data_IF_046835024943
#
_entry.id   IF_046835024943
#
_cell.length_a   1.000
_cell.length_b   1.000
_cell.length_c   1.000
_cell.angle_alpha   90.00
_cell.angle_beta   90.00
_cell.angle_gamma   90.00
#
_symmetry.space_group_name_H-M   'P 1'
#
loop_
_entity.id
_entity.type
_entity.pdbx_description
1 polymer ?
#
# COMPACT_ATOMS: atom_id res chain seq x y z
N UNK A 1 17.67 8.77 10.78
CA UNK A 1 18.75 8.95 11.64
C UNK A 1 18.63 7.52 12.25
N UNK A 2 17.45 7.23 13.05
CA UNK A 2 17.87 6.18 13.78
C UNK A 2 17.78 4.60 13.13
N UNK A 3 17.35 4.86 12.36
CA UNK A 3 17.47 3.19 11.08
C UNK A 3 19.00 2.97 11.35
N UNK A 4 19.90 4.12 10.77
CA UNK A 4 21.30 4.24 10.51
C UNK A 4 21.81 3.50 11.82
N UNK A 5 21.79 4.26 12.87
CA UNK A 5 22.64 4.18 14.10
C UNK A 5 22.07 2.59 14.99
N UNK A 6 20.95 2.54 14.42
CA UNK A 6 20.58 0.67 15.16
C UNK A 6 21.56 -0.09 13.82
N UNK A 7 21.39 -0.02 12.20
CA UNK A 7 22.26 -0.75 11.82
C UNK A 7 23.70 -0.95 11.87
N UNK A 8 24.54 0.48 12.43
CA UNK A 8 25.60 0.63 12.47
C UNK A 8 26.28 -0.20 13.48
N UNK A 9 25.44 -0.63 14.82
CA UNK A 9 25.46 -0.99 15.78
C UNK A 9 24.85 -2.80 15.80
N UNK A 10 23.95 -2.79 14.90
CA UNK A 10 23.97 -4.50 14.87
C UNK A 10 23.58 -5.05 13.54
N UNK A 11 24.30 -4.42 12.53
CA UNK A 11 24.77 -4.79 11.21
C UNK A 11 25.89 -4.17 10.30
N UNK A 12 26.77 -5.43 10.34
CA UNK A 12 27.69 -4.82 10.16
C UNK A 12 28.17 -4.69 8.50
N UNK A 13 27.16 -5.28 7.70
CA UNK A 13 27.19 -5.65 6.15
C UNK A 13 26.13 -4.62 5.74
N UNK A 14 25.83 -3.34 6.27
CA UNK A 14 25.20 -2.58 5.05
C UNK A 14 25.88 -1.55 3.87
N UNK A 15 24.86 -1.23 3.04
CA UNK A 15 25.11 0.15 1.96
C UNK A 15 23.97 1.18 2.03
N UNK A 16 24.94 2.10 2.66
CA UNK A 16 23.46 3.48 2.28
C UNK A 16 23.94 4.61 1.48
N UNK A 17 23.08 4.73 0.61
CA UNK A 17 22.96 5.70 -0.25
C UNK A 17 21.94 6.37 -0.43
N UNK A 18 22.24 7.74 -1.07
CA UNK A 18 20.79 8.54 -1.19
C UNK A 18 20.39 8.05 -2.29
N UNK A 19 19.45 9.15 -2.70
CA UNK A 19 18.09 8.83 -3.92
C UNK A 19 18.86 8.91 -5.12
N UNK A 20 19.72 10.07 -5.38
CA UNK A 20 20.56 9.97 -6.43
C UNK A 20 21.69 8.94 -7.06
N UNK A 21 22.52 8.12 -5.93
CA UNK A 21 23.23 7.82 -5.68
C UNK A 21 22.41 6.01 -6.61
N UNK A 22 21.39 5.94 -5.46
CA UNK A 22 20.69 4.42 -5.95
C UNK A 22 20.22 4.67 -7.19
N UNK A 23 19.92 5.39 -8.24
CA UNK A 23 20.00 5.13 -9.85
C UNK A 23 21.30 5.21 -10.40
N UNK A 24 21.90 5.71 -9.92
CA UNK A 24 23.75 5.51 -10.77
C UNK A 24 24.06 4.36 -10.40
N UNK A 25 24.03 3.56 -8.97
CA UNK A 25 24.49 2.09 -8.84
C UNK A 25 24.19 0.99 -9.88
N UNK A 26 25.09 0.72 -10.29
CA UNK A 26 24.94 -0.67 -11.49
C UNK A 26 25.17 -2.07 -10.26
N UNK A 27 25.20 -1.64 -9.79
CA UNK A 27 25.85 -3.29 -8.92
C UNK A 27 24.87 -3.48 -7.64
N UNK A 28 23.93 -3.93 -7.99
CA UNK A 28 23.08 -4.54 -6.81
C UNK A 28 23.55 -5.69 -5.94
N UNK A 29 23.59 -5.23 -4.42
CA UNK A 29 24.54 -5.89 -3.23
C UNK A 29 23.49 -6.60 -3.07
N UNK A 30 23.24 -7.90 -3.46
CA UNK A 30 22.03 -8.96 -3.14
C UNK A 30 22.48 -9.69 -1.67
N UNK A 31 23.86 -9.00 -1.51
CA UNK A 31 24.31 -9.53 0.19
C UNK A 31 23.99 -8.77 1.18
N UNK A 32 23.85 -7.73 1.05
CA UNK A 32 23.60 -6.77 1.96
C UNK A 32 22.38 -6.09 1.93
N UNK A 33 22.25 -5.34 3.44
CA UNK A 33 21.09 -4.61 3.66
C UNK A 33 21.07 -2.98 2.94
N UNK A 34 20.65 -2.30 1.95
CA UNK A 34 20.55 -1.29 1.50
C UNK A 34 19.60 -0.41 1.88
N UNK A 35 20.22 0.73 2.47
CA UNK A 35 19.25 1.62 2.72
C UNK A 35 19.39 2.95 2.17
N UNK A 36 18.04 3.25 1.25
CA UNK A 36 18.41 4.59 0.55
C UNK A 36 17.79 5.62 1.02
N UNK A 37 18.30 6.85 1.41
CA UNK A 37 18.05 8.02 1.69
C UNK A 37 17.03 8.76 0.79
N UNK A 38 15.66 9.15 0.93
CA UNK A 38 15.09 9.84 -0.05
C UNK A 38 15.41 11.57 0.28
N UNK A 39 15.37 12.23 -0.75
CA UNK A 39 15.61 13.59 -0.46
C UNK A 39 14.45 14.24 0.16
N UNK A 40 13.09 14.01 0.09
CA UNK A 40 11.74 14.26 0.57
C UNK A 40 10.65 13.31 1.08
N UNK A 41 10.10 13.97 1.92
CA UNK A 41 8.67 12.95 1.91
C UNK A 41 8.36 12.91 0.47
N UNK A 42 7.92 12.02 -0.44
CA UNK A 42 7.36 11.76 -1.74
C UNK A 42 5.88 10.63 -0.94
N UNK A 43 5.21 10.42 0.32
CA UNK A 43 4.65 9.53 0.24
C UNK A 43 4.93 8.12 0.15
N UNK A 44 3.73 7.07 0.42
CA UNK A 44 4.02 5.95 0.39
C UNK A 44 4.06 6.06 -1.49
N UNK A 45 3.90 5.62 -2.45
CA UNK A 45 3.83 5.37 -3.67
C UNK A 45 5.39 5.83 -4.15
N UNK A 46 5.74 7.10 -3.79
CA UNK A 46 7.37 7.63 -4.43
C UNK A 46 8.56 7.56 -3.26
N UNK A 47 7.91 7.27 -2.24
CA UNK A 47 9.36 6.31 -1.31
C UNK A 47 9.44 4.60 -2.07
N UNK A 48 8.07 4.26 -2.12
CA UNK A 48 8.76 2.81 -2.58
C UNK A 48 9.04 2.47 -3.96
N UNK A 49 8.63 3.65 -4.79
CA UNK A 49 9.19 3.68 -5.84
C UNK A 49 10.82 3.78 -6.03
N UNK A 50 11.55 4.14 -5.53
CA UNK A 50 12.72 4.73 -4.80
C UNK A 50 13.29 3.28 -5.05
N UNK A 51 12.85 2.78 -4.08
CA UNK A 51 13.62 1.01 -3.40
C UNK A 51 13.18 0.09 -4.73
N UNK A 52 11.99 0.06 -5.59
CA UNK A 52 11.43 -0.82 -6.52
C UNK A 52 12.49 -0.52 -7.68
N UNK A 53 12.51 0.74 -7.87
CA UNK A 53 13.61 1.13 -9.07
C UNK A 53 14.97 0.71 -8.96
N UNK A 54 15.55 0.82 -7.62
CA UNK A 54 16.91 0.19 -7.40
C UNK A 54 16.65 -1.19 -7.75
N UNK A 55 15.63 -2.35 -7.40
CA UNK A 55 15.82 -3.49 -7.15
C UNK A 55 15.55 -4.17 -8.66
N UNK A 56 14.43 -3.09 -9.51
CA UNK A 56 14.39 -3.49 -11.16
C UNK A 56 15.29 -3.23 -11.97
N UNK A 57 16.76 -2.77 -11.16
CA UNK A 57 18.43 -2.49 -12.46
C UNK A 57 18.59 -3.69 -12.31
N UNK A 58 18.91 -4.71 -10.94
CA UNK A 58 18.95 -5.73 -11.16
C UNK A 58 18.22 -6.83 -12.48
N UNK A 59 19.13 -7.76 -12.91
CA UNK A 59 18.63 -8.00 -14.74
C UNK A 59 17.71 -9.59 -14.13
N UNK A 60 18.23 -9.82 -13.02
CA UNK A 60 17.41 -11.20 -12.02
C UNK A 60 16.70 -10.92 -10.87
N UNK A 61 16.01 -9.81 -10.55
CA UNK A 61 15.50 -9.39 -9.72
C UNK A 61 14.07 -10.26 -11.02
N UNK A 62 13.30 -11.48 -9.61
CA UNK A 62 12.14 -11.55 -10.41
C UNK A 62 10.75 -11.19 -9.56
N UNK A 63 11.01 -11.07 -8.08
CA UNK A 63 10.04 -10.61 -7.05
C UNK A 63 10.48 -9.56 -6.91
N UNK A 64 9.34 -8.41 -6.06
CA UNK A 64 9.83 -7.49 -5.43
C UNK A 64 8.08 -7.52 -4.22
N UNK A 65 8.63 -7.51 -2.85
CA UNK A 65 7.86 -7.94 -2.20
C UNK A 65 7.92 -6.39 -1.32
N UNK A 66 6.98 -5.33 -1.07
CA UNK A 66 6.53 -4.12 -0.89
C UNK A 66 6.16 -4.37 0.45
N UNK A 67 7.19 -3.97 1.79
CA UNK A 67 6.31 -3.93 3.22
C UNK A 67 6.62 -3.29 4.20
N UNK A 68 5.89 -3.09 4.92
CA UNK A 68 5.48 -1.47 5.81
C UNK A 68 6.59 -2.42 7.03
N UNK A 69 6.64 -0.59 7.44
CA UNK A 69 8.52 -1.12 8.25
C UNK A 69 7.76 -1.41 9.39
N UNK A 70 6.70 -0.99 9.73
CA UNK A 70 5.72 -1.42 10.90
C UNK A 70 5.20 -3.52 10.96
N UNK A 71 5.77 -3.83 10.22
CA UNK A 71 5.16 -5.24 10.25
C UNK A 71 6.21 -6.36 10.75
N UNK A 72 5.78 -7.52 10.95
CA UNK A 72 6.34 -8.70 11.43
C UNK A 72 6.18 -10.19 10.01
N UNK A 73 7.50 -10.79 10.22
CA UNK A 73 6.63 -11.74 8.68
C UNK A 73 6.75 -13.02 9.23
N UNK A 74 6.07 -13.70 9.31
CA UNK A 74 6.11 -15.53 9.41
C UNK A 74 7.33 -16.26 8.74
N UNK A 75 8.37 -16.94 9.46
CA UNK A 75 9.53 -17.71 9.19
C UNK A 75 9.45 -18.38 7.08
N UNK A 76 7.93 -18.67 7.29
CA UNK A 76 7.36 -19.50 5.76
C UNK A 76 7.06 -18.58 4.75
N UNK A 77 6.60 -17.35 4.69
CA UNK A 77 5.80 -16.33 4.26
C UNK A 77 6.17 -16.27 3.28
N UNK A 78 7.53 -16.05 2.49
CA UNK A 78 8.21 -15.48 1.67
C UNK A 78 8.35 -17.07 0.79
N UNK A 79 8.30 -17.83 1.43
CA UNK A 79 8.81 -19.56 0.61
C UNK A 79 7.24 -19.61 0.07
N UNK A 80 6.09 -19.67 0.51
CA UNK A 80 4.72 -19.62 0.26
C UNK A 80 4.68 -18.64 -0.82
N UNK A 81 4.82 -17.74 -0.89
CA UNK A 81 4.70 -16.84 -2.02
C UNK A 81 5.34 -16.72 -2.93
N UNK A 82 6.62 -17.03 -3.08
CA UNK A 82 7.45 -17.53 -4.09
C UNK A 82 7.14 -18.90 -4.75
N UNK A 83 6.69 -19.89 -3.90
CA UNK A 83 6.14 -20.96 -5.06
C UNK A 83 4.99 -21.04 -5.37
N UNK A 84 3.73 -20.35 -4.96
CA UNK A 84 2.64 -20.07 -5.81
C UNK A 84 2.74 -18.71 -6.94
N UNK A 85 3.54 -17.69 -6.75
CA UNK A 85 4.43 -17.30 -8.14
C UNK A 85 4.74 -18.17 -9.11
N UNK A 86 5.53 -19.33 -8.48
CA UNK A 86 6.00 -20.27 -9.51
C UNK A 86 5.48 -21.33 -9.97
N UNK A 87 4.32 -21.40 -9.45
CA UNK A 87 3.46 -22.38 -9.86
C UNK A 87 1.96 -21.87 -10.46
N UNK A 88 1.68 -20.91 -10.66
CA UNK A 88 1.15 -20.23 -11.75
C UNK A 88 1.29 -18.61 -12.26
N UNK A 89 1.85 -19.21 -13.75
CA UNK A 89 2.48 -18.01 -14.29
C UNK A 89 1.57 -16.89 -14.24
N UNK A 90 0.85 -16.56 -14.50
CA UNK A 90 -0.46 -15.56 -15.00
C UNK A 90 -0.97 -14.65 -13.41
N UNK A 91 -0.43 -15.11 -12.24
CA UNK A 91 -0.37 -14.40 -11.24
C UNK A 91 0.82 -13.69 -11.37
N UNK A 92 0.30 -12.29 -11.16
CA UNK A 92 1.46 -10.80 -10.87
C UNK A 92 1.36 -10.45 -9.83
N UNK A 93 0.53 -10.29 -8.84
CA UNK A 93 0.30 -10.26 -7.60
C UNK A 93 -0.15 -10.74 -6.66
N UNK A 94 0.71 -10.58 -5.04
CA UNK A 94 0.98 -12.25 -4.18
C UNK A 94 0.05 -10.83 -2.67
N UNK A 95 -0.51 -11.32 -2.20
CA UNK A 95 -0.80 -11.12 -0.43
C UNK A 95 -0.60 -12.13 0.50
N UNK A 96 -0.36 -11.39 1.56
CA UNK A 96 -0.05 -12.48 2.86
C UNK A 96 -1.44 -12.15 3.27
N UNK A 97 -2.16 -12.87 4.37
CA UNK A 97 -3.10 -12.63 5.47
C UNK A 97 -2.23 -12.01 6.49
N UNK A 98 -3.26 -10.86 6.49
CA UNK A 98 -2.59 -9.80 7.49
C UNK A 98 -3.49 -10.15 8.78
N UNK A 99 -2.45 -10.20 9.80
CA UNK A 99 -2.82 -10.07 11.75
C UNK A 99 -2.71 -8.90 12.15
N UNK A 100 -3.55 -8.53 12.92
CA UNK A 100 -2.87 -7.62 13.67
C UNK A 100 -2.29 -7.73 14.88
N UNK A 101 -1.11 -7.05 14.83
CA UNK A 101 -0.06 -7.23 15.73
C UNK A 101 0.07 -7.18 17.43
N UNK A 102 -0.89 -6.73 17.59
CA UNK A 102 -1.47 -6.40 19.34
C UNK A 102 -2.51 -7.10 19.67
N UNK A 103 -3.03 -7.90 18.51
CA UNK A 103 -4.19 -9.12 18.77
C UNK A 103 -3.88 -10.21 17.99
N UNK A 104 -2.86 -11.05 18.20
CA UNK A 104 -2.49 -12.17 17.05
C UNK A 104 -3.34 -12.82 16.81
N UNK A 105 -4.84 -12.79 17.44
CA UNK A 105 -5.76 -13.98 16.99
C UNK A 105 -7.01 -13.55 16.23
N UNK A 106 -6.58 -12.15 15.49
CA UNK A 106 -7.55 -11.32 14.84
C UNK A 106 -7.02 -10.93 13.25
N UNK A 107 -7.44 -11.48 12.65
CA UNK A 107 -7.43 -10.99 11.07
C UNK A 107 -7.77 -9.86 10.77
N UNK A 108 -6.89 -8.62 10.16
CA UNK A 108 -6.80 -7.37 9.61
C UNK A 108 -7.46 -7.74 8.61
N UNK A 109 -7.09 -8.60 7.49
CA UNK A 109 -7.81 -8.93 5.96
C UNK A 109 -6.82 -9.93 4.97
N UNK A 110 -7.42 -10.20 4.31
CA UNK A 110 -7.10 -11.52 3.25
C UNK A 110 -6.83 -10.62 1.81
N UNK A 111 -6.76 -9.02 1.72
CA UNK A 111 -7.29 -8.13 0.48
C UNK A 111 -8.42 -6.98 0.69
N UNK A 112 -9.03 -6.83 -0.31
CA UNK A 112 -9.66 -5.68 -0.21
C UNK A 112 -10.33 -5.53 -1.57
N UNK A 113 -11.91 -5.36 -0.97
CA UNK A 113 -12.83 -4.39 -2.14
C UNK A 113 -13.08 -2.95 -2.08
N UNK A 114 -12.82 -2.58 -3.57
CA UNK A 114 -13.66 -1.40 -3.37
C UNK A 114 -15.09 -1.45 -3.91
N UNK A 115 -16.07 -0.25 -3.06
CA UNK A 115 -17.47 -0.10 -3.19
C UNK A 115 -18.02 1.21 -3.85
N UNK A 116 -17.62 1.29 -5.37
CA UNK A 116 -17.75 2.27 -6.18
C UNK A 116 -19.11 2.93 -5.85
N UNK A 117 -20.36 2.41 -5.52
CA UNK A 117 -21.29 3.16 -5.22
C UNK A 117 -20.99 4.20 -3.77
N UNK A 118 -20.07 3.27 -3.00
CA UNK A 118 -20.59 3.82 -1.28
C UNK A 118 -18.85 4.97 -1.24
N UNK A 119 -17.62 4.58 -2.49
CA UNK A 119 -16.59 5.26 -2.60
C UNK A 119 -16.01 4.85 -1.59
N UNK A 120 -15.83 3.50 -0.65
CA UNK A 120 -15.41 3.04 0.39
C UNK A 120 -14.53 2.10 0.27
N UNK A 121 -13.51 1.83 0.70
CA UNK A 121 -12.71 0.64 0.94
C UNK A 121 -13.01 -0.56 1.91
N UNK A 122 -12.96 -2.09 1.84
CA UNK A 122 -13.38 -3.02 2.80
C UNK A 122 -12.29 -3.92 2.94
N UNK A 123 -12.17 -4.27 3.92
CA UNK A 123 -10.88 -5.60 4.10
C UNK A 123 -12.28 -6.56 4.20
N UNK A 124 -11.80 -7.78 3.84
CA UNK A 124 -12.44 -9.20 3.51
C UNK A 124 -11.59 -9.74 4.59
N UNK A 125 -12.59 -10.69 5.29
CA UNK A 125 -12.33 -11.59 6.70
C UNK A 125 -11.81 -10.54 7.57
N UNK A 126 -11.92 -8.86 7.60
CA UNK A 126 -11.38 -7.93 8.78
C UNK A 126 -12.35 -8.14 9.78
N UNK A 127 -11.26 -8.61 11.32
CA UNK A 127 -11.87 -8.70 12.15
C UNK A 127 -12.48 -10.70 12.47
N UNK A 128 -12.57 -11.26 11.86
CA UNK A 128 -12.45 -12.47 11.83
C UNK A 128 -11.13 -13.23 12.69
N UNK A 129 -11.01 -14.23 13.04
CA UNK A 129 -10.78 -15.03 13.73
C UNK A 129 -9.40 -15.84 13.09
N UNK A 130 -8.05 -15.71 12.95
CA UNK A 130 -6.92 -16.01 12.52
C UNK A 130 -7.05 -17.85 12.43
N UNK A 131 -7.80 -18.46 13.15
CA UNK A 131 -8.12 -19.80 12.95
C UNK A 131 -9.03 -20.02 12.01
N UNK A 132 -10.19 -19.24 11.57
CA UNK A 132 -10.74 -19.18 10.82
C UNK A 132 -9.85 -19.55 9.34
N UNK A 133 -10.80 -20.77 8.51
CA UNK A 133 -10.10 -21.24 7.09
C UNK A 133 -10.96 -20.86 6.07
N UNK A 134 -10.29 -20.11 4.93
CA UNK A 134 -10.15 -19.79 4.23
C UNK A 134 -9.67 -20.57 2.76
N UNK A 135 -10.47 -20.59 1.63
CA UNK A 135 -10.02 -21.37 0.67
C UNK A 135 -9.60 -19.89 -0.06
N UNK A 136 -7.85 -20.02 -0.39
CA UNK A 136 -7.10 -19.07 -1.64
C UNK A 136 -7.90 -18.48 -3.04
N UNK A 137 -8.09 -19.56 -3.55
CA UNK A 137 -8.80 -19.03 -4.92
C UNK A 137 -10.44 -18.47 -4.68
N UNK A 138 -11.02 -18.91 -3.63
CA UNK A 138 -12.91 -18.29 -2.90
C UNK A 138 -12.43 -16.93 -2.32
N UNK A 139 -11.19 -16.92 -2.17
CA UNK A 139 -10.93 -15.14 -1.25
C UNK A 139 -10.64 -14.33 -3.04
N UNK A 140 -9.60 -14.81 -3.35
CA UNK A 140 -9.01 -14.35 -4.67
C UNK A 140 -10.38 -14.06 -5.59
N UNK A 141 -10.74 -14.59 -5.92
CA UNK A 141 -12.08 -13.91 -6.62
C UNK A 141 -12.83 -12.61 -6.08
N UNK A 142 -12.99 -12.62 -4.53
CA UNK A 142 -13.50 -11.46 -4.43
C UNK A 142 -13.05 -10.34 -3.65
N UNK A 143 -11.39 -10.04 -4.22
CA UNK A 143 -10.96 -9.39 -3.51
C UNK A 143 -10.63 -8.29 -5.05
N UNK A 144 -10.73 -7.31 -5.18
CA UNK A 144 -10.26 -6.10 -5.95
C UNK A 144 -8.42 -5.44 -5.87
N UNK A 145 -8.04 -5.90 -4.40
CA UNK A 145 -6.52 -5.29 -4.48
C UNK A 145 -6.19 -5.84 -3.07
N UNK A 146 -4.87 -6.24 -3.08
CA UNK A 146 -3.73 -6.50 -2.44
C UNK A 146 -3.35 -5.86 -1.13
N UNK A 147 -3.64 -5.58 -0.02
CA UNK A 147 -3.43 -4.77 1.18
C UNK A 147 -1.86 -4.13 0.96
N UNK A 148 -1.76 -2.76 0.92
CA UNK A 148 -0.11 -2.23 0.43
C UNK A 148 0.75 -2.74 1.88
N UNK A 149 0.50 -3.26 2.91
CA UNK A 149 1.06 -3.50 4.04
C UNK A 149 2.36 -4.48 3.44
N UNK A 150 1.62 -5.69 2.50
CA UNK A 150 2.56 -6.37 2.29
C UNK A 150 2.07 -7.07 0.91
N UNK A 151 2.71 -6.13 -0.16
CA UNK A 151 2.28 -6.55 -1.23
C UNK A 151 3.29 -7.04 -1.81
N UNK A 152 3.64 -8.38 -2.72
CA UNK A 152 4.26 -9.27 -3.23
C UNK A 152 4.34 -9.38 -4.60
N UNK A 153 5.07 -8.53 -5.36
CA UNK A 153 4.94 -8.25 -7.08
C UNK A 153 5.98 -8.59 -7.66
N UNK A 154 5.35 -9.72 -8.82
CA UNK A 154 6.48 -9.84 -10.14
C UNK A 154 6.89 -8.72 -10.48
N UNK A 155 8.41 -8.65 -10.68
CA UNK A 155 8.99 -7.57 -10.97
C UNK A 155 8.59 -7.18 -12.81
N UNK A 156 7.88 -8.00 -13.64
CA UNK A 156 7.80 -7.88 -14.87
C UNK A 156 6.48 -7.23 -14.69
N UNK A 157 5.43 -7.20 -13.78
CA UNK A 157 4.12 -6.22 -13.33
C UNK A 157 4.77 -4.60 -13.38
N UNK A 158 5.89 -4.66 -12.96
CA UNK A 158 6.17 -3.13 -12.63
C UNK A 158 6.79 -2.39 -14.08
N UNK A 159 7.32 -3.36 -14.45
CA UNK A 159 8.06 -2.97 -16.42
C UNK A 159 6.43 -2.90 -17.36
N UNK A 160 5.54 -3.48 -17.11
CA UNK A 160 4.81 -3.91 -17.70
C UNK A 160 3.07 -2.74 -17.65
N UNK A 161 2.97 -2.71 -16.43
CA UNK A 161 1.78 -1.76 -16.12
C UNK A 161 2.67 -0.02 -15.30
N UNK A 162 3.72 -0.14 -14.69
CA UNK A 162 4.58 0.92 -14.42
C UNK A 162 4.75 0.85 -12.96
N UNK A 163 5.30 1.83 -12.13
CA UNK A 163 5.48 1.71 -11.21
C UNK A 163 4.20 2.08 -10.49
N UNK A 164 4.24 2.45 -9.30
CA UNK A 164 3.07 2.98 -8.00
C UNK A 164 2.65 3.96 -8.66
N UNK A 165 1.64 4.93 -8.71
CA UNK A 165 1.68 5.84 -8.96
C UNK A 165 1.91 7.14 -8.53
N UNK A 166 2.65 8.21 -8.14
CA UNK A 166 2.95 9.09 -6.98
C UNK A 166 1.96 9.74 -6.98
N UNK A 167 1.05 10.31 -7.78
CA UNK A 167 -0.22 11.27 -7.22
C UNK A 167 -0.77 10.93 -6.28
N UNK A 168 -0.67 9.53 -5.88
CA UNK A 168 -1.53 9.13 -4.42
C UNK A 168 -0.26 9.04 -3.99
N UNK A 169 -0.28 10.03 -2.80
CA UNK A 169 0.84 10.27 -1.82
C UNK A 169 0.41 9.59 -0.69
N UNK A 170 -0.61 8.92 -0.13
CA UNK A 170 -0.94 8.41 0.78
C UNK A 170 -2.59 7.68 0.24
N UNK A 171 -2.78 6.25 0.25
CA UNK A 171 -3.83 5.52 0.08
C UNK A 171 -4.57 5.23 -1.20
N UNK A 172 -4.78 4.05 -1.70
CA UNK A 172 -5.32 3.88 -3.56
C UNK A 172 -4.26 3.50 -4.07
N UNK A 173 -2.68 3.79 -4.08
CA UNK A 173 -1.88 3.52 -4.94
C UNK A 173 -1.59 1.63 -5.34
N UNK A 174 -1.86 1.31 -4.10
CA UNK A 174 -2.09 -0.86 -3.95
C UNK A 174 -3.17 -0.69 -4.85
N UNK A 175 -4.12 -0.26 -4.87
CA UNK A 175 -5.69 -0.50 -5.62
C UNK A 175 -5.31 -0.16 -6.72
N UNK A 176 -4.72 0.89 -7.05
CA UNK A 176 -3.87 1.52 -8.80
C UNK A 176 -4.04 0.40 -9.36
N UNK A 177 -2.42 -0.05 -8.61
CA UNK A 177 -1.30 -1.22 -9.19
C UNK A 177 -2.83 -2.21 -9.35
N UNK A 178 -2.85 -2.69 -8.74
CA UNK A 178 -3.78 -4.02 -8.73
C UNK A 178 -4.67 -4.24 -10.14
N UNK A 179 -5.67 -3.13 -9.86
CA UNK A 179 -6.41 -2.46 -10.88
C UNK A 179 -5.71 -2.56 -12.58
N UNK A 180 -4.37 -2.30 -12.43
CA UNK A 180 -3.76 -1.94 -13.92
C UNK A 180 -3.40 -2.84 -14.02
N UNK A 181 -2.58 -3.90 -13.03
CA UNK A 181 -2.42 -5.51 -13.46
C UNK A 181 -3.09 -6.17 -13.93
N UNK A 182 -4.74 -5.89 -13.59
CA UNK A 182 -5.51 -6.91 -13.92
C UNK A 182 -5.96 -7.01 -15.12
N UNK A 183 -5.97 -5.48 -15.58
CA UNK A 183 -6.16 -4.88 -17.44
C UNK A 183 -5.43 -5.44 -17.86
N UNK A 184 -3.88 -5.99 -17.59
CA UNK A 184 -2.99 -6.63 -18.51
C UNK A 184 -3.28 -8.38 -18.10
N UNK A 185 -4.25 -8.53 -17.91
CA UNK A 185 -4.29 -10.54 -17.80
C UNK A 185 -3.57 -10.83 -16.69
N UNK A 186 -3.39 -9.72 -15.33
CA UNK A 186 -2.58 -10.65 -14.16
C UNK A 186 -3.54 -11.29 -13.18
N UNK A 187 -3.37 -12.24 -12.88
CA UNK A 187 -4.31 -12.58 -11.37
C UNK A 187 -3.73 -11.74 -10.17
N UNK A 188 -4.68 -11.30 -9.35
CA UNK A 188 -4.38 -11.38 -7.97
C UNK A 188 -4.39 -12.19 -7.06
N UNK A 189 -4.18 -12.71 -5.85
CA UNK A 189 -4.57 -13.94 -5.12
C UNK A 189 -3.56 -13.92 -3.66
N UNK A 190 -4.29 -14.33 -3.03
CA UNK A 190 -3.92 -13.68 -0.96
C UNK A 190 -3.65 -15.59 -1.01
N UNK A 191 -2.65 -15.52 -0.64
CA UNK A 191 -1.91 -16.79 0.09
C UNK A 191 -2.16 -16.75 1.77
N UNK A 192 -3.44 -17.57 1.77
CA UNK A 192 -3.71 -17.42 3.54
C UNK A 192 -2.96 -18.09 4.31
N UNK A 193 -1.94 -18.90 3.81
CA UNK A 193 -1.06 -19.85 5.37
C UNK A 193 0.29 -18.43 4.73
N UNK A 194 0.27 -17.83 4.42
CA UNK A 194 1.70 -16.64 4.32
C UNK A 194 0.65 -15.74 5.49
N UNK A 195 1.82 -15.56 6.75
CA UNK A 195 1.25 -14.79 7.74
C UNK A 195 2.08 -13.68 8.05
N UNK A 196 1.85 -12.12 8.07
CA UNK A 196 2.08 -11.15 8.02
C UNK A 196 1.27 -10.80 9.40
N UNK A 197 2.41 -10.16 10.29
CA UNK A 197 1.48 -9.55 11.22
C UNK A 197 1.82 -7.82 11.40
N UNK A 198 0.69 -7.02 11.11
CA UNK A 198 1.08 -5.41 10.97
C UNK A 198 0.52 -4.41 12.13
N UNK A 199 1.63 -3.67 12.99
CA UNK A 199 1.18 -2.78 13.90
C UNK A 199 -0.29 -2.01 13.81
N UNK A 200 -0.31 -1.85 12.44
CA UNK A 200 -1.53 -0.90 12.33
C UNK A 200 -1.69 0.44 13.15
N UNK A 201 -1.03 1.75 12.56
CA UNK A 201 -1.67 3.00 13.43
C UNK A 201 -0.38 3.13 13.93
N UNK A 202 1.25 2.69 14.00
CA UNK A 202 1.90 3.43 14.56
C UNK A 202 2.25 4.83 14.46
N UNK A 203 2.10 5.27 13.05
CA UNK A 203 2.10 6.76 12.33
C UNK A 203 0.90 7.03 12.42
N UNK A 204 -0.10 6.63 12.38
CA UNK A 204 -1.48 7.66 12.25
C UNK A 204 -2.36 7.25 13.53
N UNK A 205 -2.52 8.37 14.37
CA UNK A 205 -3.14 8.30 15.49
C UNK A 205 -4.49 7.75 15.09
N UNK A 206 -5.74 6.38 15.90
CA UNK A 206 -6.66 6.04 16.05
C UNK A 206 -7.64 6.77 15.91
N UNK A 207 -7.59 8.38 15.97
CA UNK A 207 -8.01 9.81 15.95
C UNK A 207 -8.15 10.00 14.05
N UNK A 208 -9.36 10.00 13.58
CA UNK A 208 -9.09 10.29 11.62
C UNK A 208 -8.62 12.06 12.23
N UNK A 209 -7.45 12.39 11.89
CA UNK A 209 -6.68 13.60 11.72
C UNK A 209 -7.18 14.34 10.03
N UNK A 210 -7.62 15.11 10.50
CA UNK A 210 -7.51 16.08 8.87
C UNK A 210 -6.76 15.64 7.69
N UNK A 211 -5.05 15.80 8.42
CA UNK A 211 -4.60 15.12 6.75
C UNK A 211 -4.94 13.41 6.72
N UNK A 212 -5.01 12.50 7.47
CA UNK A 212 -5.40 11.20 6.92
C UNK A 212 -6.73 11.42 6.01
N UNK A 213 -7.66 12.32 6.71
CA UNK A 213 -8.84 12.55 5.69
C UNK A 213 -8.89 13.19 4.51
N UNK A 214 -7.82 13.89 4.44
CA UNK A 214 -8.22 14.75 3.34
C UNK A 214 -6.99 13.85 2.35
N UNK A 215 -5.95 13.29 2.30
CA UNK A 215 -5.65 12.16 1.48
C UNK A 215 -6.11 11.01 0.91
N UNK A 216 -7.00 10.21 2.22
CA UNK A 216 -7.86 9.16 1.73
C UNK A 216 -9.07 9.72 0.77
N UNK A 217 -9.64 11.32 1.10
CA UNK A 217 -10.51 11.25 -0.09
C UNK A 217 -10.10 12.12 -1.31
N UNK A 218 -9.14 12.59 -1.12
CA UNK A 218 -8.10 13.09 -2.33
C UNK A 218 -7.71 11.84 -3.58
N UNK A 219 -6.98 10.54 -3.07
CA UNK A 219 -6.74 9.45 -3.78
C UNK A 219 -7.97 8.79 -3.73
N UNK A 220 -8.98 8.96 -3.20
CA UNK A 220 -10.33 8.27 -3.60
C UNK A 220 -11.19 9.12 -5.03
N UNK A 221 -10.87 10.68 -4.98
CA UNK A 221 -11.21 11.26 -5.99
C UNK A 221 -10.25 11.05 -7.32
N UNK A 222 -8.95 11.06 -7.30
CA UNK A 222 -8.48 10.73 -8.20
C UNK A 222 -8.47 8.99 -8.76
N UNK A 223 -8.64 7.96 -8.04
CA UNK A 223 -9.03 6.75 -8.06
C UNK A 223 -10.26 6.96 -9.19
N UNK A 224 -11.21 7.26 -8.48
CA UNK A 224 -12.65 7.32 -9.32
C UNK A 224 -12.49 8.13 -10.72
N UNK A 225 -11.89 9.32 -10.35
CA UNK A 225 -11.49 10.30 -11.58
C UNK A 225 -10.78 8.90 -12.86
N UNK A 226 -9.87 8.05 -12.24
CA UNK A 226 -8.84 7.45 -13.41
C UNK A 226 -10.05 5.86 -13.69
N UNK A 227 -10.74 5.33 -12.98
CA UNK A 227 -11.23 4.18 -13.06
C UNK A 227 -13.07 4.39 -12.96
N UNK A 228 -13.58 4.95 -12.80
CA UNK A 228 -15.18 5.09 -12.38
C UNK A 228 -15.55 6.84 -12.55
N UNK A 229 -14.91 7.28 -13.69
CA UNK A 229 -15.10 8.58 -13.90
C UNK A 229 -16.98 9.04 -13.92
N UNK A 230 -17.97 8.23 -14.45
CA UNK A 230 -19.09 7.83 -14.43
C UNK A 230 -19.90 8.11 -12.84
N UNK A 231 -19.36 8.32 -12.19
CA UNK A 231 -19.27 8.61 -10.46
C UNK A 231 -18.71 9.46 -9.79
N UNK A 232 -18.12 10.16 -10.30
CA UNK A 232 -17.13 11.48 -9.76
C UNK A 232 -18.57 12.73 -9.41
N UNK A 233 -19.02 12.85 -9.96
CA UNK A 233 -20.51 13.67 -9.41
C UNK A 233 -21.37 13.55 -8.38
N UNK A 234 -21.43 11.74 -8.55
CA UNK A 234 -22.11 11.41 -7.27
C UNK A 234 -20.90 11.12 -6.20
N UNK A 235 -19.88 11.54 -5.91
CA UNK A 235 -18.52 11.31 -5.09
C UNK A 235 -18.57 12.81 -4.55
N UNK A 236 -18.30 13.75 -5.22
CA UNK A 236 -18.78 15.59 -5.11
C UNK A 236 -19.81 15.54 -4.42
N UNK A 237 -21.12 15.03 -4.72
CA UNK A 237 -22.67 15.41 -4.21
C UNK A 237 -22.13 15.17 -2.68
N UNK A 238 -21.72 13.73 -2.32
CA UNK A 238 -21.21 13.23 -1.17
C UNK A 238 -20.43 13.91 -0.30
N UNK A 239 -18.93 14.68 -0.87
CA UNK A 239 -18.30 15.83 -0.33
C UNK A 239 -19.05 16.66 0.39
N UNK A 240 -19.96 17.30 -0.45
CA UNK A 240 -20.72 18.37 0.00
C UNK A 240 -21.72 17.89 1.35
N UNK A 241 -22.38 16.58 0.83
CA UNK A 241 -23.07 16.04 2.28
C UNK A 241 -22.12 15.98 3.60
N UNK A 242 -21.00 15.32 3.50
CA UNK A 242 -20.41 15.43 4.41
C UNK A 242 -19.39 16.83 5.27
N UNK A 243 -19.26 17.63 4.12
CA UNK A 243 -18.82 18.54 4.80
C UNK A 243 -19.81 19.52 5.94
N UNK A 244 -20.96 19.57 5.01
CA UNK A 244 -22.53 19.80 5.83
C UNK A 244 -22.04 19.17 7.51
N UNK A 245 -22.37 17.68 7.14
CA UNK A 245 -21.89 17.34 8.15
C UNK A 245 -20.95 17.25 9.80
N UNK A 246 -19.98 17.70 8.94
CA UNK A 246 -18.64 17.74 9.97
C UNK A 246 -19.05 19.35 10.50
N UNK A 247 -19.17 20.24 10.05
CA UNK A 247 -19.79 21.63 10.19
C UNK A 247 -20.73 21.47 11.13
N UNK A 248 -21.71 20.61 11.34
CA UNK A 248 -23.08 20.40 11.60
C UNK A 248 -22.37 20.05 13.41
N UNK A 249 -21.33 19.20 13.40
CA UNK A 249 -20.50 18.61 14.52
C UNK A 249 -19.46 18.89 15.30
N UNK A 250 -18.97 20.68 14.55
CA UNK A 250 -18.13 21.14 14.83
C UNK A 250 -16.72 20.65 15.00
N UNK A 251 -16.81 20.09 13.81
CA UNK A 251 -15.62 19.25 13.27
C UNK A 251 -14.77 20.10 11.95
N UNK A 252 -14.68 21.00 12.29
CA UNK A 252 -13.73 21.84 11.32
C UNK A 252 -13.15 21.84 10.35
N UNK A 253 -11.86 21.15 11.02
CA UNK A 253 -10.67 21.15 10.47
C UNK A 253 -10.72 19.95 9.73
N UNK A 254 -11.97 18.81 9.71
CA UNK A 254 -12.16 18.10 8.92
C UNK A 254 -13.18 18.32 7.96
N UNK A 255 -13.75 19.68 8.52
CA UNK A 255 -14.64 20.42 7.32
C UNK A 255 -13.78 21.03 6.23
N UNK A 256 -12.82 21.46 6.76
CA UNK A 256 -11.61 22.37 6.03
C UNK A 256 -11.04 21.30 5.00
N UNK A 257 -10.25 20.31 5.49
CA UNK A 257 -9.66 19.23 5.23
C UNK A 257 -10.87 18.62 3.47
N UNK A 258 -12.16 18.53 3.77
CA UNK A 258 -13.11 17.84 3.48
C UNK A 258 -12.88 18.56 1.46
N UNK A 259 -13.23 20.29 2.22
CA UNK A 259 -13.40 21.26 1.08
C UNK A 259 -12.58 21.55 0.46
N UNK A 260 -11.15 21.36 0.74
CA UNK A 260 -9.91 20.92 0.05
C UNK A 260 -10.23 20.19 -0.86
N UNK A 261 -9.91 19.14 -1.06
CA UNK A 261 -10.45 17.98 -1.51
C UNK A 261 -11.36 18.31 -2.63
N UNK A 262 -12.71 18.85 -2.48
CA UNK A 262 -13.46 19.30 -3.24
C UNK A 262 -13.54 20.40 -4.24
N UNK A 263 -12.63 20.97 -4.06
CA UNK A 263 -11.44 22.29 -4.52
C UNK A 263 -10.74 22.12 -5.22
N UNK A 264 -9.94 21.21 -5.29
CA UNK A 264 -8.70 20.60 -5.63
C UNK A 264 -7.34 21.48 -5.03
N UNK A 265 -7.95 21.94 -3.30
CA UNK A 265 -6.43 22.88 -3.56
C UNK A 265 -5.98 21.54 -2.46
N UNK A 266 -4.38 21.85 -2.75
CA UNK A 266 -3.21 21.10 -2.08
C UNK A 266 -3.46 20.89 -0.34
N UNK A 267 -3.61 20.03 0.42
CA UNK A 267 -3.07 20.15 1.79
C UNK A 267 -1.69 20.38 2.08
N UNK A 268 -1.80 21.55 2.88
CA UNK A 268 -0.34 22.52 3.27
C UNK A 268 -0.14 22.24 4.81
N UNK A 269 0.41 21.24 5.10
CA UNK A 269 0.85 20.96 6.64
C UNK A 269 1.49 22.31 7.01
N UNK A 270 0.84 23.15 8.30
CA UNK A 270 1.20 23.95 8.99
C UNK A 270 2.19 23.58 10.27
N UNK A 271 2.91 22.42 10.27
CA UNK A 271 3.74 22.26 11.05
C UNK A 271 5.23 21.44 10.32
N UNK A 272 5.57 22.05 9.60
CA UNK A 272 6.89 22.22 9.04
C UNK A 272 7.63 22.96 9.17
#
# INVERSE_FOLDING_TARGET
IKILAFLKKSCQNYLHLSESESYLDEEIHTNKITVISATSNKGYAGGNNIGIKYALQSNDCKYIWVLNNDTEVESNSLSLLVSEMERDKEIGILGSKLVYYHNKNVIQGLGGKYLPWRFLTQHIASNHLITSKYDNDTISKQIDYIIGAALFVKAEVFKTVGLLDEQYFLYFEELDICLRARKHNYKLKTITDSIVYHKEGATISKEKNAFSEYHYLRSNKLFIRKFYPQTLFLYNMMLIAKIANRVRRGQFDLAKANLKVLLGIKYVNSKT
#
